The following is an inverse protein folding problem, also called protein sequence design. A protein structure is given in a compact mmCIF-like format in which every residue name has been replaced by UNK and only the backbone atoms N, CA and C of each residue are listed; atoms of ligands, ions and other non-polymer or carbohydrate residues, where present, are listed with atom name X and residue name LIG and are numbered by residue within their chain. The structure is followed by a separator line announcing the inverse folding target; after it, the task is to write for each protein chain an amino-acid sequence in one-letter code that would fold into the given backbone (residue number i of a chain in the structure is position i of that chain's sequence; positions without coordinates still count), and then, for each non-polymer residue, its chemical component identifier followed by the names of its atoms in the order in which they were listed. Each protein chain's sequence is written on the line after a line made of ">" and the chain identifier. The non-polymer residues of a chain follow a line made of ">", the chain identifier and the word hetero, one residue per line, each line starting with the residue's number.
data_IF_705025726555
#
_entry.id   IF_705025726555
#
_cell.length_a   1.000
_cell.length_b   1.000
_cell.length_c   1.000
_cell.angle_alpha   90.00
_cell.angle_beta   90.00
_cell.angle_gamma   90.00
#
_symmetry.space_group_name_H-M   'P 1'
#
loop_
_entity.id
_entity.type
_entity.pdbx_description
1 polymer ?
#
# COMPACT_ATOMS: atom_id res chain seq x y z
N UNK A 1 -9.19 -27.10 -6.53
CA UNK A 1 -8.34 -25.83 -7.05
C UNK A 1 -8.83 -24.50 -5.91
N UNK A 2 -8.76 -24.57 -4.76
CA UNK A 2 -9.28 -23.50 -3.91
C UNK A 2 -8.36 -23.17 -2.64
N UNK A 3 -7.37 -22.96 -3.15
CA UNK A 3 -6.06 -22.03 -2.03
C UNK A 3 -5.62 -20.60 -2.43
N UNK A 4 -6.24 -19.79 -3.42
CA UNK A 4 -5.57 -18.35 -3.51
C UNK A 4 -6.47 -17.58 -3.68
N UNK A 5 -7.93 -17.55 -3.35
CA UNK A 5 -8.72 -16.16 -3.26
C UNK A 5 -8.94 -15.50 -1.84
N UNK A 6 -8.93 -16.25 -0.67
CA UNK A 6 -8.68 -15.72 0.18
C UNK A 6 -8.01 -14.27 1.06
N UNK A 7 -7.02 -14.15 0.51
CA UNK A 7 -6.28 -12.83 0.81
C UNK A 7 -7.27 -11.36 -0.47
N UNK A 8 -7.58 -11.86 -1.20
CA UNK A 8 -7.98 -10.71 -1.83
C UNK A 8 -9.42 -10.52 -1.30
N UNK A 9 -10.40 -11.39 -0.71
CA UNK A 9 -11.54 -11.27 -0.52
C UNK A 9 -11.41 -11.08 0.78
N UNK A 10 -10.62 -11.12 1.64
CA UNK A 10 -10.32 -10.29 2.81
C UNK A 10 -9.64 -8.75 2.60
N UNK A 11 -9.42 -8.87 1.82
CA UNK A 11 -8.76 -7.52 1.25
C UNK A 11 -10.26 -6.12 0.84
N UNK A 12 -10.75 -7.31 -0.13
CA UNK A 12 -11.96 -6.64 -0.42
C UNK A 12 -13.34 -6.15 0.96
N UNK A 13 -13.49 -7.23 1.87
CA UNK A 13 -14.20 -7.26 3.09
C UNK A 13 -13.48 -6.01 4.15
N UNK A 14 -11.81 -5.96 4.20
CA UNK A 14 -11.75 -4.89 4.90
C UNK A 14 -12.09 -3.28 4.27
N UNK A 15 -11.60 -3.69 2.71
CA UNK A 15 -12.03 -1.71 2.63
C UNK A 15 -13.93 -1.89 2.50
N UNK A 16 -14.71 -2.58 2.33
CA UNK A 16 -15.71 -2.55 2.38
C UNK A 16 -15.93 -2.35 4.24
N UNK A 17 -15.69 -2.68 4.96
CA UNK A 17 -15.57 -2.25 6.81
C UNK A 17 -15.33 -1.13 7.07
N UNK A 18 -14.34 -0.36 6.19
CA UNK A 18 -13.93 1.19 6.38
C UNK A 18 -14.75 1.60 5.53
N UNK A 19 -15.55 1.37 4.44
CA UNK A 19 -16.34 2.47 3.73
C UNK A 19 -17.51 2.00 4.85
N UNK A 20 -18.21 1.63 5.36
CA UNK A 20 -19.31 1.29 6.32
C UNK A 20 -18.93 2.04 7.14
N UNK A 21 -17.59 2.69 7.74
CA UNK A 21 -17.39 3.34 9.10
C UNK A 21 -17.74 5.04 8.30
N UNK A 22 -17.67 5.36 7.07
CA UNK A 22 -18.05 6.54 6.21
C UNK A 22 -19.17 6.89 5.92
N UNK A 23 -20.34 6.10 6.49
CA UNK A 23 -21.54 6.38 6.30
C UNK A 23 -22.03 7.21 7.03
N UNK A 24 -21.95 7.45 8.48
CA UNK A 24 -22.63 8.30 9.37
C UNK A 24 -21.83 9.60 9.44
N UNK A 25 -21.20 10.23 7.89
CA UNK A 25 -20.78 11.71 8.17
C UNK A 25 -22.13 12.44 7.84
N UNK A 26 -22.49 13.08 9.17
CA UNK A 26 -23.71 14.00 9.38
C UNK A 26 -23.30 15.18 7.73
N UNK A 27 -24.49 15.17 7.18
CA UNK A 27 -24.51 16.37 6.47
C UNK A 27 -23.65 17.28 6.60
N UNK A 28 -24.18 17.87 7.60
CA UNK A 28 -23.31 19.47 8.30
C UNK A 28 -21.66 19.01 8.73
N UNK A 29 -21.00 17.90 8.74
CA UNK A 29 -19.99 18.01 8.98
C UNK A 29 -18.84 18.36 7.71
N UNK A 30 -19.47 18.86 6.75
CA UNK A 30 -18.99 18.86 5.06
C UNK A 30 -17.53 19.21 4.73
N UNK A 31 -17.07 19.69 5.40
CA UNK A 31 -15.81 20.38 5.99
C UNK A 31 -14.42 19.11 6.44
N UNK A 32 -13.99 18.12 6.02
CA UNK A 32 -13.51 17.34 6.40
C UNK A 32 -12.25 18.26 6.50
N UNK A 33 -12.07 18.19 8.64
CA UNK A 33 -10.85 18.90 9.28
C UNK A 33 -9.12 18.41 7.95
N UNK A 34 -8.51 19.59 7.46
CA UNK A 34 -7.84 19.50 6.75
C UNK A 34 -6.38 18.87 7.34
N UNK A 35 -6.63 18.46 8.71
CA UNK A 35 -5.91 17.89 9.41
C UNK A 35 -6.05 16.72 9.77
N UNK A 36 -7.63 15.79 9.29
CA UNK A 36 -7.88 15.14 8.95
C UNK A 36 -7.08 14.25 7.69
N UNK A 37 -7.85 14.79 6.69
CA UNK A 37 -6.66 14.55 5.33
C UNK A 37 -5.55 14.54 5.76
N UNK A 38 -4.69 15.31 5.90
CA UNK A 38 -3.16 15.29 6.55
C UNK A 38 -2.96 13.95 6.67
N UNK A 39 -3.49 13.63 7.67
CA UNK A 39 -3.30 11.82 8.99
C UNK A 39 -3.49 10.70 7.79
N UNK A 40 -4.86 10.87 6.84
CA UNK A 40 -4.87 10.01 5.95
C UNK A 40 -3.72 10.16 4.55
N UNK A 41 -3.45 11.00 4.45
CA UNK A 41 -2.86 10.85 3.59
C UNK A 41 -1.28 9.96 3.71
N UNK A 42 -0.98 10.43 5.14
CA UNK A 42 0.11 10.07 5.91
C UNK A 42 -0.17 8.11 6.13
N UNK A 43 -0.89 7.92 6.36
CA UNK A 43 -1.04 6.67 6.65
C UNK A 43 -2.04 5.98 5.51
N UNK A 44 -1.97 6.53 4.66
CA UNK A 44 -2.22 5.68 3.11
C UNK A 44 -0.36 5.48 2.22
N UNK A 45 0.37 6.79 3.14
CA UNK A 45 1.78 6.70 1.72
C UNK A 45 2.31 5.34 2.83
N UNK A 46 2.00 5.44 4.49
CA UNK A 46 2.88 4.58 5.05
C UNK A 46 2.21 2.85 5.03
N UNK A 47 0.85 2.45 4.61
CA UNK A 47 0.65 1.57 4.33
C UNK A 47 0.94 0.93 2.87
N UNK A 48 1.20 2.23 1.85
CA UNK A 48 1.62 1.55 0.73
C UNK A 48 2.99 1.49 0.94
N UNK A 49 4.16 2.10 1.43
CA UNK A 49 5.51 1.55 1.53
C UNK A 49 5.47 0.06 2.17
N UNK A 50 4.76 0.05 3.39
CA UNK A 50 4.42 -0.92 4.07
C UNK A 50 3.82 -2.93 2.75
N UNK A 51 2.89 -2.61 2.13
CA UNK A 51 2.61 -3.14 1.02
C UNK A 51 3.42 -3.53 -0.08
N UNK A 52 4.07 -2.42 -0.47
CA UNK A 52 5.74 -2.52 -1.34
C UNK A 52 6.94 -3.84 -0.79
N UNK A 53 7.08 -3.09 0.95
CA UNK A 53 8.17 -4.24 1.34
C UNK A 53 7.41 -5.53 1.78
N UNK A 54 6.41 -5.65 2.16
CA UNK A 54 5.52 -7.28 1.66
C UNK A 54 5.71 -8.15 0.25
N UNK A 55 5.41 -7.16 -0.66
CA UNK A 55 5.46 -7.63 -1.65
C UNK A 55 6.75 -7.16 -2.42
N UNK A 56 7.59 -7.28 -2.28
CA UNK A 56 8.93 -6.98 -2.71
C UNK A 56 9.61 -7.89 -3.68
N UNK A 57 9.81 -9.61 -2.97
CA UNK A 57 10.30 -10.10 -4.12
C UNK A 57 9.17 -10.36 -5.47
N UNK A 58 8.09 -10.06 -5.21
CA UNK A 58 7.18 -10.22 -6.52
C UNK A 58 7.19 -8.98 -7.61
N UNK A 59 7.14 -7.57 -6.66
CA UNK A 59 7.78 -6.50 -7.53
C UNK A 59 9.07 -6.84 -8.17
N UNK A 60 10.00 -7.44 -7.31
CA UNK A 60 11.48 -7.95 -8.07
C UNK A 60 11.35 -8.61 -9.25
N UNK A 61 10.61 -9.79 -9.07
CA UNK A 61 9.71 -10.36 -10.60
C UNK A 61 9.41 -10.10 -11.01
N UNK A 62 8.32 -8.72 -11.36
CA UNK A 62 7.77 -8.20 -12.39
C UNK A 62 9.20 -7.23 -12.87
N UNK A 63 10.50 -6.77 -12.30
CA UNK A 63 11.05 -6.01 -12.66
C UNK A 63 10.87 -4.15 -12.44
N UNK A 64 9.65 -4.41 -11.54
CA UNK A 64 9.37 -3.25 -11.26
C UNK A 64 9.98 -2.65 -9.93
N UNK A 65 11.13 -3.13 -9.39
CA UNK A 65 11.97 -2.70 -8.37
C UNK A 65 13.10 -2.85 -9.24
N UNK A 66 14.03 -1.83 -9.22
CA UNK A 66 15.12 -1.14 -10.08
C UNK A 66 16.20 -1.84 -8.93
N UNK A 67 17.10 -2.48 -9.76
CA UNK A 67 18.30 -3.02 -9.31
C UNK A 67 19.64 -2.02 -8.68
N UNK A 68 18.86 -0.76 -8.12
CA UNK A 68 19.32 0.35 -7.62
C UNK A 68 20.59 -0.15 -6.56
N UNK A 69 20.68 -1.07 -6.36
CA UNK A 69 21.86 -1.44 -5.35
C UNK A 69 22.73 -2.62 -6.15
N UNK A 70 22.54 -3.23 -7.14
CA UNK A 70 24.01 -3.87 -8.29
C UNK A 70 24.71 -2.36 -8.48
N UNK A 71 25.49 -1.72 -8.03
CA UNK A 71 26.32 -0.76 -8.11
C UNK A 71 28.00 -2.14 -8.58
N UNK A 72 26.98 -2.50 -10.03
CA UNK A 72 28.32 -3.13 -10.69
C UNK A 72 29.78 -2.88 -9.78
N UNK A 73 30.35 -3.46 -9.32
CA UNK A 73 31.99 -3.41 -8.76
C UNK A 73 32.72 -3.37 -10.46
N UNK A 74 32.55 -2.24 -10.43
CA UNK A 74 33.39 -1.68 -11.84
C UNK A 74 35.12 -1.86 -11.66
N UNK A 75 35.29 -2.05 -10.01
CA UNK A 75 36.60 -2.19 -9.55
C UNK A 75 36.35 -3.95 -9.99
N UNK A 76 36.25 -4.38 -10.65
CA UNK A 76 37.10 -6.02 -10.13
C UNK A 76 38.62 -5.35 -11.19
N UNK A 77 39.91 -5.55 -9.97
CA UNK A 77 41.25 -4.96 -10.48
C UNK A 77 41.49 -6.04 -11.20
N UNK A 78 43.02 -5.49 -12.11
CA UNK A 78 44.48 -6.21 -11.88
C UNK A 78 44.79 -5.71 -11.32
#
# INVERSE_FOLDING_TARGET
>A
MQGRTRPFLQMLARLRAFRALDGSIDPDSRGASPFLILVAVVLALVLAILEIDLNHAALQSLGLMGDAFSADPIFKSP
#
